data_IF_080189042736
#
_entry.id   IF_080189042736
#
_cell.length_a   1.000
_cell.length_b   1.000
_cell.length_c   1.000
_cell.angle_alpha   90.00
_cell.angle_beta   90.00
_cell.angle_gamma   90.00
#
_symmetry.space_group_name_H-M   'P 1'
#
loop_
_entity.id
_entity.type
_entity.pdbx_description
1 polymer ?
#
# COMPACT_ATOMS: atom_id res chain seq x y z
N UNK A 1 -28.62 -39.16 11.27
CA UNK A 1 -28.29 -37.53 10.45
C UNK A 1 -27.62 -38.09 9.44
N UNK A 2 -27.75 -37.66 8.51
CA UNK A 2 -26.95 -37.77 6.80
C UNK A 2 -25.61 -36.55 7.55
N UNK A 3 -24.61 -37.09 6.66
CA UNK A 3 -23.10 -35.92 6.70
C UNK A 3 -23.13 -35.28 5.71
N UNK A 4 -23.20 -34.01 6.20
CA UNK A 4 -23.42 -32.69 4.89
C UNK A 4 -21.85 -32.24 5.09
N UNK A 5 -21.79 -31.86 3.92
CA UNK A 5 -19.74 -31.14 3.76
C UNK A 5 -20.11 -29.76 4.17
N UNK A 6 -19.73 -29.31 4.93
CA UNK A 6 -19.17 -27.65 5.10
C UNK A 6 -19.14 -26.71 4.31
N UNK A 7 -18.70 -27.16 3.00
CA UNK A 7 -19.15 -25.57 2.00
C UNK A 7 -20.22 -25.75 1.28
N UNK A 8 -21.05 -27.31 1.63
CA UNK A 8 -22.40 -27.54 0.92
C UNK A 8 -23.24 -26.55 2.11
N UNK A 9 -23.40 -27.37 3.47
CA UNK A 9 -23.56 -26.44 4.41
C UNK A 9 -24.07 -24.82 4.78
N UNK A 10 -22.70 -24.45 4.09
CA UNK A 10 -22.31 -22.91 4.31
C UNK A 10 -22.63 -22.14 3.15
N UNK A 11 -22.99 -22.88 2.04
CA UNK A 11 -23.77 -22.70 0.83
C UNK A 11 -25.07 -22.32 0.78
N UNK A 12 -25.93 -23.54 1.60
CA UNK A 12 -27.39 -23.30 1.38
C UNK A 12 -27.80 -22.21 2.77
N UNK A 13 -26.97 -21.48 3.62
CA UNK A 13 -27.10 -20.56 4.72
C UNK A 13 -27.26 -19.53 3.60
N UNK A 14 -26.20 -19.28 3.30
CA UNK A 14 -25.91 -18.29 2.42
C UNK A 14 -26.75 -18.07 1.25
N UNK A 15 -26.75 -18.89 0.36
CA UNK A 15 -28.07 -19.29 -0.34
C UNK A 15 -29.29 -18.44 0.10
N UNK A 16 -30.06 -18.93 1.21
CA UNK A 16 -31.01 -18.40 2.08
C UNK A 16 -31.15 -17.16 2.62
N UNK A 17 -30.05 -16.61 2.68
CA UNK A 17 -30.05 -15.80 3.49
C UNK A 17 -30.01 -14.37 2.35
N UNK A 18 -29.61 -14.50 0.88
CA UNK A 18 -29.51 -13.78 -0.26
C UNK A 18 -27.59 -13.36 -0.27
N UNK A 19 -26.98 -14.18 -0.12
CA UNK A 19 -25.55 -13.37 -0.37
C UNK A 19 -24.96 -14.13 -1.22
N UNK A 20 -24.20 -14.03 -2.15
CA UNK A 20 -23.22 -15.16 -2.94
C UNK A 20 -22.50 -15.77 -2.57
N UNK A 21 -22.53 -17.08 -3.38
CA UNK A 21 -21.75 -17.94 -2.34
C UNK A 21 -20.09 -18.18 -2.54
N UNK A 22 -19.38 -18.57 -1.83
CA UNK A 22 -18.28 -18.25 -1.66
C UNK A 22 -17.56 -18.79 -2.78
N UNK A 23 -16.80 -18.53 -3.36
CA UNK A 23 -16.04 -19.02 -4.60
C UNK A 23 -14.68 -19.04 -4.63
N UNK A 24 -13.74 -18.63 -3.61
CA UNK A 24 -11.95 -17.98 -3.88
C UNK A 24 -12.03 -19.37 -2.31
N UNK A 25 -11.30 -20.22 -2.93
CA UNK A 25 -10.67 -21.68 -1.81
C UNK A 25 -9.20 -20.73 -2.00
N UNK A 26 -9.00 -21.02 -0.28
CA UNK A 26 -7.89 -20.55 -0.23
C UNK A 26 -7.28 -21.76 0.81
N UNK A 27 -6.01 -22.44 0.06
CA UNK A 27 -5.26 -23.41 0.98
C UNK A 27 -4.74 -23.23 3.12
N UNK A 28 -5.23 -24.66 3.01
CA UNK A 28 -4.93 -24.33 4.74
C UNK A 28 -3.42 -23.84 4.84
N UNK A 29 -2.87 -24.01 3.84
CA UNK A 29 -1.33 -23.85 4.45
C UNK A 29 -0.85 -22.53 4.56
N UNK A 30 -1.81 -21.51 3.25
CA UNK A 30 -1.49 -20.18 3.16
C UNK A 30 -2.48 -19.36 4.54
N UNK A 31 -3.39 -20.36 4.98
CA UNK A 31 -4.57 -19.47 5.61
C UNK A 31 -3.50 -19.48 7.09
N UNK A 32 -2.83 -20.56 7.48
CA UNK A 32 -2.27 -21.14 8.64
C UNK A 32 -1.39 -19.78 9.26
N UNK A 33 -0.45 -19.47 8.67
CA UNK A 33 0.73 -18.16 8.65
C UNK A 33 -0.27 -17.28 9.31
N UNK A 34 -1.24 -16.76 8.24
CA UNK A 34 -2.45 -15.51 8.22
C UNK A 34 -2.57 -15.40 9.97
N UNK A 35 -3.46 -16.52 10.19
CA UNK A 35 -3.91 -16.96 11.57
C UNK A 35 -2.97 -16.54 12.77
N UNK A 36 -1.75 -16.99 12.80
CA UNK A 36 -0.23 -17.11 13.84
C UNK A 36 -0.27 -15.57 14.08
N UNK A 37 0.01 -14.90 12.75
CA UNK A 37 0.36 -13.08 12.75
C UNK A 37 -0.99 -12.69 13.31
N UNK A 38 -2.12 -12.99 12.91
CA UNK A 38 -3.14 -12.09 13.88
C UNK A 38 -3.76 -12.59 15.46
N UNK A 39 -3.10 -13.53 15.54
CA UNK A 39 -3.34 -14.61 16.63
C UNK A 39 -1.76 -12.90 18.00
N UNK A 40 -0.29 -12.95 16.93
CA UNK A 40 0.46 -12.33 17.78
C UNK A 40 0.09 -10.86 17.75
N UNK A 41 -0.83 -10.16 16.29
CA UNK A 41 -1.03 -8.94 16.68
C UNK A 41 -2.18 -8.84 18.16
N UNK A 42 -3.23 -9.75 18.19
CA UNK A 42 -3.93 -9.70 18.91
C UNK A 42 -3.25 -9.76 20.45
N UNK A 43 -1.94 -10.63 20.75
CA UNK A 43 -1.31 -10.63 21.97
C UNK A 43 -1.21 -9.20 22.12
N UNK A 44 -0.57 -8.65 21.02
CA UNK A 44 0.37 -7.79 21.61
C UNK A 44 -0.24 -6.68 21.60
N UNK A 45 -1.38 -5.72 20.85
CA UNK A 45 -2.62 -5.08 20.73
C UNK A 45 -3.53 -5.47 21.72
N UNK A 46 -3.83 -6.56 22.10
CA UNK A 46 -5.29 -7.20 23.43
C UNK A 46 -4.97 -6.02 24.57
N UNK A 47 -4.11 -5.86 25.13
CA UNK A 47 -4.31 -4.86 26.36
C UNK A 47 -4.63 -3.70 25.61
N UNK A 48 -4.43 -3.20 24.45
CA UNK A 48 -5.27 -1.72 24.18
C UNK A 48 -6.65 -1.73 23.85
N UNK A 49 -7.18 -2.71 24.33
CA UNK A 49 -8.99 -2.92 24.06
C UNK A 49 -9.43 -3.48 22.67
N UNK A 50 -8.13 -3.94 22.04
CA UNK A 50 -8.70 -4.97 20.75
C UNK A 50 -9.96 -6.07 21.09
N UNK A 51 -11.22 -6.20 19.94
CA UNK A 51 -11.74 -7.00 20.34
C UNK A 51 -11.09 -8.41 19.99
N UNK A 52 -12.08 -9.27 20.38
CA UNK A 52 -11.08 -10.80 19.87
C UNK A 52 -11.43 -11.13 18.14
N UNK A 53 -10.42 -11.53 17.41
CA UNK A 53 -10.50 -11.75 16.17
C UNK A 53 -11.36 -13.20 15.78
N UNK A 54 -11.62 -12.51 14.46
CA UNK A 54 -13.03 -13.95 13.94
C UNK A 54 -11.92 -15.33 13.68
N UNK A 55 -10.52 -14.71 13.00
CA UNK A 55 -9.41 -15.40 11.78
C UNK A 55 -8.26 -16.23 13.73
N UNK A 56 -9.03 -16.98 14.28
CA UNK A 56 -8.01 -17.97 14.90
C UNK A 56 -7.45 -19.22 14.38
N UNK A 57 -6.32 -19.30 15.34
CA UNK A 57 -5.47 -20.58 14.48
C UNK A 57 -6.63 -21.85 15.11
N UNK A 58 -7.03 -21.60 16.11
CA UNK A 58 -7.59 -23.62 16.14
C UNK A 58 -9.40 -23.16 15.56
N UNK A 59 -9.52 -22.22 15.05
CA UNK A 59 -10.73 -22.13 14.25
C UNK A 59 -10.60 -22.41 12.67
N UNK A 60 -9.53 -22.04 12.25
CA UNK A 60 -8.79 -22.35 11.17
C UNK A 60 -8.40 -24.02 10.97
N UNK A 61 -7.88 -24.34 12.20
CA UNK A 61 -8.22 -25.94 12.31
C UNK A 61 -9.09 -26.88 12.08
N UNK A 62 -9.95 -26.12 12.91
CA UNK A 62 -11.42 -26.59 13.03
C UNK A 62 -11.99 -26.81 11.77
N UNK A 63 -11.93 -25.49 10.79
CA UNK A 63 -12.50 -25.71 9.36
C UNK A 63 -12.11 -26.49 8.46
N UNK A 64 -10.64 -26.53 8.75
CA UNK A 64 -9.89 -27.61 8.11
C UNK A 64 -9.97 -29.12 7.81
N UNK A 65 -10.15 -29.45 8.32
CA UNK A 65 -10.77 -30.92 9.32
C UNK A 65 -12.23 -31.27 9.41
N UNK A 66 -12.28 -32.34 8.48
CA UNK A 66 -13.49 -33.04 7.72
C UNK A 66 -13.42 -33.63 9.54
N UNK A 67 -14.91 -33.10 9.88
CA UNK A 67 -15.19 -34.20 11.67
C UNK A 67 -16.95 -34.56 11.28
N UNK A 68 -17.18 -35.91 11.94
CA UNK A 68 -18.20 -36.07 11.90
C UNK A 68 -18.31 -36.92 13.21
N UNK A 69 -19.61 -36.60 13.75
CA UNK A 69 -19.94 -37.35 15.00
C UNK A 69 -21.08 -38.29 14.69
N UNK A 70 -20.87 -39.45 15.20
CA UNK A 70 -21.92 -40.69 15.38
C UNK A 70 -22.57 -40.58 16.82
N UNK A 71 -24.06 -40.34 16.53
CA UNK A 71 -25.17 -40.25 17.16
C UNK A 71 -25.41 -41.71 17.58
N UNK A 72 -24.91 -42.73 17.11
CA UNK A 72 -25.02 -44.02 17.65
C UNK A 72 -25.56 -44.29 19.37
N UNK A 73 -24.01 -43.82 19.75
CA UNK A 73 -24.22 -44.61 21.52
C UNK A 73 -25.46 -43.44 22.04
N UNK A 74 -25.95 -42.50 21.05
CA UNK A 74 -26.58 -41.09 21.90
C UNK A 74 -27.91 -41.83 21.94
N UNK A 75 -28.27 -42.28 20.87
CA UNK A 75 -29.46 -43.42 20.66
C UNK A 75 -29.40 -44.04 21.63
N UNK A 76 -28.72 -45.35 21.71
CA UNK A 76 -28.48 -46.24 22.70
C UNK A 76 -28.57 -45.89 24.37
N UNK A 77 -27.79 -45.17 24.74
CA UNK A 77 -27.98 -44.87 26.34
C UNK A 77 -29.24 -43.65 26.70
N UNK A 78 -29.79 -42.73 25.76
CA UNK A 78 -30.74 -41.76 26.10
C UNK A 78 -31.90 -41.80 24.72
N UNK A 79 -31.74 -42.78 24.53
CA UNK A 79 -32.95 -43.13 23.38
C UNK A 79 -33.58 -42.00 22.52
N UNK A 80 -32.47 -41.27 22.10
CA UNK A 80 -32.33 -39.98 21.18
C UNK A 80 -32.71 -40.05 19.91
N UNK A 81 -33.49 -39.29 19.50
CA UNK A 81 -34.20 -38.78 18.68
C UNK A 81 -34.12 -37.62 17.87
N UNK A 82 -34.01 -37.29 16.82
CA UNK A 82 -33.92 -35.86 16.24
C UNK A 82 -34.84 -35.78 16.06
N UNK A 83 -35.69 -34.62 16.34
CA UNK A 83 -37.12 -33.75 16.68
C UNK A 83 -37.50 -33.22 14.95
N UNK A 84 -36.27 -32.70 14.20
CA UNK A 84 -36.08 -32.62 12.95
C UNK A 84 -35.26 -32.25 12.03
N UNK A 85 -35.63 -33.10 10.79
CA UNK A 85 -34.70 -33.04 9.95
C UNK A 85 -33.59 -31.86 9.67
N UNK A 86 -31.91 -32.29 9.18
CA UNK A 86 -31.65 -31.55 8.93
C UNK A 86 -31.59 -30.03 7.71
N UNK A 87 -32.11 -30.27 7.13
CA UNK A 87 -33.13 -29.08 6.22
C UNK A 87 -33.79 -28.65 6.38
N UNK A 88 -34.87 -29.54 7.81
CA UNK A 88 -36.43 -28.28 7.67
C UNK A 88 -35.36 -27.48 9.21
N UNK A 89 -34.46 -27.68 9.77
CA UNK A 89 -33.53 -26.93 11.12
C UNK A 89 -32.86 -25.73 10.09
N UNK A 90 -32.03 -26.44 9.40
CA UNK A 90 -31.74 -25.13 8.37
C UNK A 90 -32.63 -23.93 8.30
N UNK A 91 -33.48 -24.58 7.40
CA UNK A 91 -34.94 -23.28 7.26
C UNK A 91 -35.00 -22.46 8.31
N UNK A 92 -35.71 -23.79 9.32
CA UNK A 92 -35.98 -22.19 10.78
C UNK A 92 -34.65 -21.53 10.99
N UNK A 93 -33.75 -22.13 11.14
CA UNK A 93 -32.72 -20.91 11.50
C UNK A 93 -32.34 -20.23 10.16
N UNK A 94 -32.67 -19.96 9.40
CA UNK A 94 -32.75 -18.97 8.28
C UNK A 94 -33.63 -18.09 8.07
N UNK A 95 -35.03 -18.56 8.44
CA UNK A 95 -35.79 -17.83 8.79
C UNK A 95 -35.48 -16.80 10.30
N UNK A 96 -35.28 -17.58 11.12
CA UNK A 96 -34.96 -16.64 12.96
C UNK A 96 -33.77 -15.43 12.34
N UNK A 97 -32.96 -15.90 11.52
CA UNK A 97 -31.65 -14.79 10.86
C UNK A 97 -32.26 -13.84 10.10
N UNK A 98 -33.25 -13.75 9.53
CA UNK A 98 -34.07 -12.60 8.73
C UNK A 98 -32.96 -10.95 9.00
N UNK A 99 -33.06 -10.56 9.92
CA UNK A 99 -31.93 -9.63 10.25
C UNK A 99 -30.90 -9.71 9.84
N UNK A 100 -29.96 -10.90 9.14
CA UNK A 100 -28.77 -10.55 8.37
C UNK A 100 -28.88 -11.00 6.92
N UNK A 101 -30.32 -11.08 6.46
CA UNK A 101 -30.24 -10.90 5.32
C UNK A 101 -29.79 -9.58 4.36
N UNK A 102 -29.18 -10.30 3.04
CA UNK A 102 -28.44 -8.98 2.55
C UNK A 102 -29.21 -7.86 1.94
N UNK A 103 -29.32 -6.96 2.16
CA UNK A 103 -29.63 -5.70 1.48
C UNK A 103 -29.00 -5.54 0.46
N UNK A 104 -29.86 -5.85 -0.23
CA UNK A 104 -29.40 -5.70 -2.15
C UNK A 104 -29.11 -4.20 -2.16
N UNK A 105 -29.92 -3.40 -2.01
CA UNK A 105 -30.66 -1.83 -1.75
C UNK A 105 -28.83 -1.28 -1.43
N UNK A 106 -28.56 -1.68 -0.54
CA UNK A 106 -27.19 -1.04 0.41
C UNK A 106 -25.90 -1.08 -0.41
N UNK A 107 -26.02 -1.78 -1.35
CA UNK A 107 -24.63 -1.72 -2.24
C UNK A 107 -24.50 -1.23 -3.48
N UNK A 108 -25.43 -0.82 -3.79
CA UNK A 108 -25.34 0.76 -4.73
C UNK A 108 -24.72 1.63 -4.54
N UNK A 109 -24.53 1.95 -3.54
CA UNK A 109 -23.63 3.51 -2.64
C UNK A 109 -22.27 2.75 -3.02
N UNK A 110 -21.18 4.36 -3.27
CA UNK A 110 -19.66 4.10 -3.49
C UNK A 110 -19.37 3.47 -2.05
N UNK A 111 -18.19 3.06 -1.90
CA UNK A 111 -17.51 2.05 -1.00
C UNK A 111 -16.96 3.34 0.30
N UNK A 112 -17.56 2.75 1.27
CA UNK A 112 -16.82 3.45 2.28
C UNK A 112 -15.65 3.92 2.49
N UNK A 113 -14.33 2.90 1.69
CA UNK A 113 -12.94 3.42 1.34
C UNK A 113 -13.06 4.46 0.31
N UNK A 114 -14.07 4.47 -0.51
CA UNK A 114 -13.95 5.78 -1.91
C UNK A 114 -14.40 6.87 -0.88
N UNK A 115 -15.64 7.08 0.19
CA UNK A 115 -15.58 8.08 1.01
C UNK A 115 -14.49 9.07 1.94
N UNK A 116 -13.79 7.71 2.57
CA UNK A 116 -12.54 7.90 3.50
C UNK A 116 -11.42 8.25 2.41
N UNK A 117 -11.17 8.16 1.28
CA UNK A 117 -10.07 8.61 0.97
C UNK A 117 -10.23 9.94 0.09
N UNK A 118 -11.21 10.70 0.41
CA UNK A 118 -11.90 11.88 0.04
C UNK A 118 -12.42 11.92 -1.27
N UNK A 119 -12.96 10.79 -1.72
CA UNK A 119 -13.86 11.14 -2.94
C UNK A 119 -13.31 11.74 -4.22
N UNK A 120 -12.73 11.26 -5.15
CA UNK A 120 -12.10 11.93 -6.07
C UNK A 120 -10.43 11.17 -6.88
N UNK A 121 -9.79 12.03 -7.99
CA UNK A 121 -9.32 10.92 -8.61
C UNK A 121 -7.87 10.57 -7.83
N UNK A 122 -7.73 10.59 -6.93
CA UNK A 122 -6.68 10.03 -5.84
C UNK A 122 -7.67 8.80 -5.34
N UNK A 123 -8.95 8.92 -5.34
CA UNK A 123 -9.48 7.96 -4.95
C UNK A 123 -9.43 6.66 -5.67
N UNK A 124 -9.58 7.17 -6.57
CA UNK A 124 -9.92 6.19 -8.38
C UNK A 124 -8.72 6.17 -8.60
N UNK A 125 -7.39 6.64 -8.54
CA UNK A 125 -6.28 5.90 -8.96
C UNK A 125 -5.75 5.16 -7.86
N UNK A 126 -6.03 5.11 -6.85
CA UNK A 126 -5.95 4.03 -5.38
C UNK A 126 -6.88 2.87 -4.98
N UNK A 127 -7.71 3.16 -5.58
CA UNK A 127 -8.95 1.85 -5.44
C UNK A 127 -8.93 0.95 -7.10
N UNK A 128 -8.35 1.32 -7.62
CA UNK A 128 -8.09 0.54 -8.86
C UNK A 128 -8.78 0.85 -10.08
N UNK A 129 -9.60 1.79 -10.45
CA UNK A 129 -10.04 1.79 -10.86
C UNK A 129 -9.94 2.02 -13.05
N UNK A 130 -8.45 2.81 -12.69
CA UNK A 130 -7.71 2.65 -14.11
C UNK A 130 -6.49 2.05 -13.87
N UNK A 131 -6.57 0.89 -14.45
CA UNK A 131 -5.12 -0.26 -14.28
C UNK A 131 -3.98 0.32 -15.18
N UNK A 132 -3.79 1.03 -15.81
CA UNK A 132 -3.06 1.71 -16.21
C UNK A 132 -2.00 2.93 -15.57
N UNK A 133 -2.82 3.62 -14.94
CA UNK A 133 -2.68 4.66 -13.79
C UNK A 133 -1.74 4.10 -12.74
N UNK A 134 -2.47 3.09 -12.18
CA UNK A 134 -2.36 2.60 -11.31
C UNK A 134 -0.60 1.42 -11.80
N UNK A 135 -0.98 1.11 -12.43
CA UNK A 135 0.74 0.68 -12.97
C UNK A 135 1.80 1.23 -13.20
N UNK A 136 1.66 2.73 -13.45
CA UNK A 136 2.67 3.79 -13.26
C UNK A 136 2.85 4.52 -11.74
N UNK A 137 1.79 4.64 -11.26
CA UNK A 137 2.24 4.83 -9.86
C UNK A 137 2.58 3.88 -9.07
N UNK A 138 2.63 2.72 -9.44
CA UNK A 138 3.41 1.75 -8.32
C UNK A 138 4.70 1.52 -9.13
N UNK A 139 5.12 1.55 -10.30
CA UNK A 139 6.45 1.57 -10.94
C UNK A 139 6.78 2.61 -10.18
N UNK A 140 6.25 4.09 -10.43
CA UNK A 140 7.02 5.55 -9.65
C UNK A 140 7.27 5.02 -8.35
N UNK A 141 6.54 4.52 -7.68
CA UNK A 141 6.98 4.41 -5.87
C UNK A 141 7.77 3.28 -5.94
N UNK A 142 7.43 1.93 -6.41
CA UNK A 142 8.93 1.27 -6.51
C UNK A 142 10.24 1.98 -6.83
N UNK A 143 10.51 3.02 -7.66
CA UNK A 143 11.42 3.56 -8.42
C UNK A 143 11.95 4.12 -7.20
N UNK A 144 10.72 4.91 -6.04
CA UNK A 144 11.32 5.75 -5.38
C UNK A 144 12.03 4.95 -4.09
N UNK A 145 11.17 3.92 -3.91
CA UNK A 145 11.34 2.89 -2.74
C UNK A 145 12.99 2.50 -3.12
N UNK A 146 13.25 2.20 -4.39
CA UNK A 146 14.85 1.81 -4.72
C UNK A 146 15.71 2.87 -4.50
N UNK A 147 15.23 3.64 -5.07
CA UNK A 147 16.36 5.47 -5.37
C UNK A 147 16.42 5.48 -4.00
N UNK A 148 15.94 5.61 -3.21
CA UNK A 148 15.63 5.84 -1.37
C UNK A 148 15.61 5.28 -0.36
N UNK A 149 15.51 4.01 -0.02
CA UNK A 149 15.31 3.24 0.29
C UNK A 149 16.29 2.07 0.10
N UNK A 150 16.47 1.53 -0.46
CA UNK A 150 17.19 0.06 -0.93
C UNK A 150 19.07 0.68 -0.61
N UNK A 151 19.34 2.10 -1.46
CA UNK A 151 20.64 2.01 -1.04
C UNK A 151 21.21 2.93 -0.10
N UNK A 152 20.04 3.30 1.16
CA UNK A 152 20.68 4.07 1.94
C UNK A 152 21.13 5.81 2.09
N UNK A 153 20.60 6.04 0.77
CA UNK A 153 21.16 7.35 0.65
C UNK A 153 20.27 8.45 1.51
N UNK A 154 20.81 9.73 1.87
CA UNK A 154 20.47 10.42 2.61
C UNK A 154 19.92 11.60 1.21
N UNK A 155 18.73 12.08 1.79
CA UNK A 155 18.13 13.09 0.66
C UNK A 155 19.42 14.44 0.13
N UNK A 156 20.28 14.84 0.84
CA UNK A 156 22.02 15.35 0.05
C UNK A 156 22.46 14.37 -0.59
N UNK A 157 22.77 13.14 -0.62
CA UNK A 157 23.75 12.32 -1.05
C UNK A 157 22.85 12.14 -2.48
N UNK A 158 21.43 11.82 -2.25
CA UNK A 158 20.53 11.90 -3.82
C UNK A 158 20.17 13.24 -4.71
N UNK A 159 20.39 14.37 -3.75
CA UNK A 159 20.44 15.36 -4.75
C UNK A 159 22.02 16.19 -5.23
N UNK A 160 23.01 15.44 -4.67
CA UNK A 160 24.32 15.58 -5.18
C UNK A 160 24.64 14.41 -6.21
N UNK A 161 24.37 13.51 -6.65
CA UNK A 161 24.17 12.54 -7.33
C UNK A 161 23.36 13.02 -8.65
N UNK A 162 21.99 13.49 -8.33
CA UNK A 162 21.53 13.96 -9.57
C UNK A 162 21.89 14.88 -10.25
N UNK A 163 22.66 16.21 -9.64
CA UNK A 163 23.40 17.28 -9.77
C UNK A 163 24.75 16.68 -10.65
N UNK A 164 25.35 15.60 -10.60
CA UNK A 164 26.51 15.36 -11.22
C UNK A 164 25.87 14.39 -12.46
N UNK A 165 24.49 13.81 -12.44
CA UNK A 165 24.37 13.07 -13.08
C UNK A 165 24.25 14.33 -14.56
N UNK A 166 23.57 15.18 -14.24
CA UNK A 166 22.98 16.41 -14.86
C UNK A 166 24.48 17.25 -15.16
N UNK A 167 24.80 17.45 -14.76
CA UNK A 167 26.26 18.09 -15.01
C UNK A 167 27.02 16.86 -16.01
N UNK A 168 27.36 15.93 -15.93
CA UNK A 168 27.94 14.76 -16.32
C UNK A 168 27.18 15.04 -18.00
N UNK A 169 25.70 14.89 -17.89
CA UNK A 169 24.96 14.40 -19.73
C UNK A 169 25.01 15.75 -20.26
N UNK A 170 25.02 17.00 -18.97
CA UNK A 170 25.80 18.35 -20.12
C UNK A 170 27.05 18.69 -20.69
N UNK A 171 27.81 17.77 -19.93
CA UNK A 171 29.35 17.92 -20.42
C UNK A 171 29.32 17.08 -21.75
N UNK A 172 28.59 15.94 -21.72
CA UNK A 172 29.06 14.48 -22.54
C UNK A 172 28.03 15.33 -24.22
N UNK A 173 27.05 16.42 -23.61
CA UNK A 173 26.21 16.94 -24.55
C UNK A 173 27.19 18.43 -24.94
N UNK A 174 27.66 18.54 -24.16
CA UNK A 174 28.59 19.58 -24.76
C UNK A 174 30.13 19.41 -25.51
N UNK A 175 30.44 18.25 -25.12
CA UNK A 175 31.55 17.39 -25.76
C UNK A 175 31.34 16.89 -27.38
N UNK A 176 29.94 16.41 -27.32
CA UNK A 176 29.30 15.40 -28.90
C UNK A 176 29.91 16.37 -29.47
N UNK A 177 30.68 15.89 -30.47
CA UNK A 177 30.74 16.93 -31.92
C UNK A 177 29.18 16.54 -32.75
N UNK A 178 28.88 18.25 -33.26
CA UNK A 178 27.74 17.98 -33.90
C UNK A 178 27.77 16.76 -35.34
N UNK A 179 28.55 16.11 -35.97
CA UNK A 179 28.98 15.54 -36.27
C UNK A 179 29.91 14.42 -36.56
N UNK A 180 29.97 13.48 -36.02
CA UNK A 180 31.07 12.32 -35.58
C UNK A 180 30.30 11.81 -37.38
N UNK A 181 31.91 11.35 -37.98
CA UNK A 181 31.92 10.73 -38.94
C UNK A 181 32.60 9.30 -38.89
N UNK A 182 32.01 8.59 -38.04
CA UNK A 182 32.34 6.87 -38.64
C UNK A 182 32.33 6.21 -39.50
N UNK A 183 33.41 6.51 -40.24
CA UNK A 183 34.29 5.70 -41.22
C UNK A 183 34.12 4.00 -40.40
N UNK A 184 33.32 3.38 -41.29
CA UNK A 184 33.57 1.92 -41.55
C UNK A 184 33.14 2.17 -43.19
N UNK A 185 34.49 1.00 -43.44
CA UNK A 185 34.71 0.80 -45.36
C UNK A 185 33.67 0.09 -45.59
N UNK A 186 33.30 0.48 -47.08
CA UNK A 186 31.96 -0.11 -47.47
C UNK A 186 32.32 -1.74 -47.72
N UNK A 187 31.08 -2.28 -46.80
CA UNK A 187 29.94 -2.95 -47.47
C UNK A 187 28.42 -3.24 -46.69
N UNK A 188 27.32 -2.41 -47.38
CA UNK A 188 25.96 -2.81 -46.30
C UNK A 188 26.03 -2.19 -45.09
N UNK A 189 24.94 -1.79 -44.50
CA UNK A 189 24.45 -1.62 -43.55
C UNK A 189 23.65 -0.04 -43.44
N UNK A 190 22.45 0.71 -42.88
CA UNK A 190 22.16 1.91 -43.58
C UNK A 190 22.91 3.23 -42.42
N UNK A 191 23.17 4.29 -43.01
CA UNK A 191 23.47 5.20 -42.61
C UNK A 191 22.52 5.62 -41.64
N UNK A 192 22.52 6.15 -39.84
CA UNK A 192 21.84 6.58 -39.21
C UNK A 192 22.68 7.45 -38.93
N UNK A 193 21.93 9.10 -39.23
CA UNK A 193 22.55 10.18 -39.11
C UNK A 193 22.09 10.65 -37.95
N UNK A 194 22.90 10.90 -36.56
CA UNK A 194 22.33 11.71 -35.09
C UNK A 194 22.54 12.71 -35.22
N UNK A 195 21.22 13.41 -36.07
CA UNK A 195 21.51 15.00 -35.58
C UNK A 195 21.63 15.54 -34.21
N UNK A 196 22.91 15.21 -33.56
CA UNK A 196 22.36 16.11 -31.99
C UNK A 196 22.59 17.67 -32.21
N UNK A 197 20.76 17.83 -31.76
CA UNK A 197 20.77 19.12 -31.78
C UNK A 197 21.38 20.00 -30.72
N UNK A 198 22.54 20.70 -31.39
CA UNK A 198 23.13 21.18 -30.10
C UNK A 198 22.39 22.19 -29.01
N UNK A 199 22.26 21.92 -27.98
CA UNK A 199 21.79 23.31 -27.72
C UNK A 199 22.07 24.48 -27.63
N UNK A 200 21.95 25.55 -28.35
CA UNK A 200 21.86 26.96 -28.71
C UNK A 200 22.38 28.06 -27.14
N UNK A 201 23.91 28.33 -27.60
CA UNK A 201 24.03 29.20 -26.18
C UNK A 201 23.38 30.19 -25.66
N UNK A 202 22.08 30.40 -26.20
CA UNK A 202 20.80 31.27 -25.74
C UNK A 202 20.10 30.82 -24.98
N UNK A 203 20.36 29.60 -24.77
CA UNK A 203 19.57 28.80 -23.24
C UNK A 203 20.01 28.99 -22.28
N UNK A 204 21.81 29.17 -22.09
CA UNK A 204 22.25 29.98 -21.08
C UNK A 204 22.39 30.76 -20.89
N UNK A 205 22.05 31.90 -21.42
CA UNK A 205 21.78 33.07 -21.33
C UNK A 205 21.03 33.57 -20.13
N UNK A 206 21.25 33.56 -18.90
CA UNK A 206 20.51 34.19 -17.99
C UNK A 206 20.44 35.63 -18.03
N UNK A 207 19.85 36.36 -18.02
CA UNK A 207 19.70 37.62 -17.78
C UNK A 207 20.30 38.09 -16.37
N UNK A 208 20.95 39.47 -16.01
CA UNK A 208 21.53 39.69 -15.26
C UNK A 208 20.75 39.86 -14.12
N UNK A 209 18.91 40.73 -14.81
CA UNK A 209 18.23 41.03 -13.80
C UNK A 209 17.28 39.42 -12.89
N UNK A 210 17.42 38.35 -13.56
CA UNK A 210 17.07 37.16 -13.71
C UNK A 210 17.72 36.55 -12.58
N UNK A 211 18.89 37.13 -12.65
CA UNK A 211 19.91 35.81 -11.72
C UNK A 211 20.30 36.85 -10.70
N UNK A 212 20.20 38.01 -10.41
CA UNK A 212 19.80 38.96 -9.28
C UNK A 212 18.44 38.90 -8.45
N UNK A 213 17.30 38.89 -9.15
CA UNK A 213 16.19 38.48 -8.43
C UNK A 213 16.20 37.26 -7.81
N UNK A 214 16.91 35.81 -8.50
CA UNK A 214 17.28 34.39 -8.00
C UNK A 214 18.10 34.93 -6.71
N UNK A 215 18.77 35.28 -7.16
CA UNK A 215 19.66 35.59 -5.75
C UNK A 215 19.35 36.25 -4.30
N UNK A 216 18.48 37.45 -4.38
CA UNK A 216 18.25 38.08 -3.66
C UNK A 216 16.72 36.74 -2.93
N UNK A 217 16.08 36.34 -4.00
CA UNK A 217 14.86 35.42 -3.56
C UNK A 217 15.62 34.27 -2.50
N UNK A 218 16.79 33.94 -2.71
CA UNK A 218 17.81 32.72 -1.92
C UNK A 218 17.87 33.92 -0.81
N UNK A 219 19.00 34.54 -0.61
CA UNK A 219 18.69 35.85 0.14
C UNK A 219 18.01 35.89 1.39
N UNK A 220 16.71 36.14 1.05
CA UNK A 220 15.26 36.21 1.51
C UNK A 220 15.13 35.05 2.34
N UNK A 221 15.12 33.72 1.56
CA UNK A 221 14.73 32.68 1.84
C UNK A 221 15.87 32.03 3.20
N UNK A 222 17.06 32.16 2.71
CA UNK A 222 18.25 32.31 4.05
C UNK A 222 17.97 33.09 5.02
N UNK A 223 17.65 34.67 5.04
CA UNK A 223 17.66 35.20 5.81
C UNK A 223 16.25 35.12 6.89
N UNK A 224 15.28 34.59 5.79
CA UNK A 224 13.61 34.36 7.17
C UNK A 224 13.94 32.90 7.66
N UNK A 225 14.52 31.83 7.08
CA UNK A 225 14.99 30.56 8.11
C UNK A 225 16.47 30.93 9.04
N UNK A 226 16.84 31.71 8.57
CA UNK A 226 17.98 31.88 10.09
C UNK A 226 17.13 32.89 10.75
N UNK A 227 16.39 33.90 10.74
CA UNK A 227 15.81 34.73 11.62
C UNK A 227 14.79 33.94 12.59
N UNK A 228 13.80 32.63 11.37
CA UNK A 228 12.78 31.48 12.62
C UNK A 228 13.88 31.11 13.41
N UNK A 229 14.73 30.56 13.27
CA UNK A 229 16.12 29.58 13.82
C UNK A 229 16.23 30.09 14.75
N UNK A 230 16.85 31.91 14.94
CA UNK A 230 17.06 32.02 15.85
C UNK A 230 15.88 32.79 17.18
N UNK A 231 14.56 32.54 16.42
CA UNK A 231 13.69 33.01 17.07
C UNK A 231 12.73 32.12 18.32
N UNK A 232 13.58 30.89 17.44
CA UNK A 232 13.10 29.36 18.38
C UNK A 232 14.05 29.20 18.88
N UNK A 233 15.71 29.71 18.96
CA UNK A 233 16.55 29.81 19.88
C UNK A 233 16.76 30.49 21.57
N UNK A 234 16.12 32.04 20.74
CA UNK A 234 15.47 32.84 22.05
C UNK A 234 14.36 32.63 22.61
N UNK A 235 13.65 31.50 21.79
CA UNK A 235 12.60 31.29 23.17
C UNK A 235 11.60 32.38 22.72
N UNK A 236 11.16 32.87 22.21
CA UNK A 236 10.11 34.15 21.80
C UNK A 236 8.75 33.94 21.43
N UNK A 237 8.96 33.11 20.86
CA UNK A 237 7.68 32.34 20.32
C UNK A 237 7.13 31.12 20.20
N UNK A 238 6.46 31.17 21.59
CA UNK A 238 6.20 29.51 21.70
C UNK A 238 5.39 28.70 20.33
N UNK A 239 4.58 29.36 20.06
CA UNK A 239 3.40 29.14 18.81
C UNK A 239 4.45 28.55 17.27
N UNK A 240 5.24 29.36 17.23
CA UNK A 240 6.20 28.57 15.87
C UNK A 240 7.20 27.60 16.42
N UNK A 241 7.22 27.67 17.86
CA UNK A 241 7.89 26.22 18.33
C UNK A 241 7.38 25.34 18.45
N UNK A 242 5.71 24.95 18.47
CA UNK A 242 4.97 24.12 18.66
C UNK A 242 4.63 23.46 17.29
N UNK A 243 4.61 24.86 16.59
CA UNK A 243 4.07 24.35 15.42
C UNK A 243 5.41 23.62 14.22
N UNK A 244 6.67 24.13 14.74
CA UNK A 244 8.32 23.48 13.84
C UNK A 244 8.58 22.26 14.55
N UNK A 245 7.74 21.74 16.11
CA UNK A 245 7.96 20.61 16.51
C UNK A 245 7.06 19.61 16.09
N UNK A 246 5.95 20.25 15.57
CA UNK A 246 4.89 18.88 15.44
C UNK A 246 5.31 18.35 14.06
N UNK A 247 5.59 19.61 12.90
CA UNK A 247 6.68 19.48 11.89
C UNK A 247 7.34 18.18 11.75
N UNK A 248 8.34 18.39 12.71
CA UNK A 248 9.78 17.59 12.70
C UNK A 248 9.06 15.91 13.52
N UNK A 249 8.40 16.24 14.80
CA UNK A 249 7.67 15.29 14.81
C UNK A 249 7.15 14.28 14.08
N UNK A 250 5.93 14.76 13.27
CA UNK A 250 5.71 13.96 12.05
C UNK A 250 6.49 13.42 10.90
N UNK A 251 7.41 14.26 10.59
CA UNK A 251 8.81 13.52 9.92
C UNK A 251 9.15 12.73 10.53
N UNK A 252 9.95 12.82 11.87
CA UNK A 252 10.63 11.60 12.63
C UNK A 252 9.23 10.51 12.62
N UNK A 253 8.50 10.22 12.87
CA UNK A 253 7.43 9.69 12.87
C UNK A 253 7.40 8.56 11.51
N UNK A 254 7.29 9.62 10.38
CA UNK A 254 7.12 9.04 9.21
C UNK A 254 8.59 8.36 9.08
N UNK A 255 10.01 8.76 8.94
CA UNK A 255 10.81 8.40 9.27
C UNK A 255 11.20 6.71 9.74
N UNK A 256 10.25 7.02 11.48
CA UNK A 256 10.76 6.12 11.93
C UNK A 256 9.38 4.45 11.87
N UNK A 257 8.69 4.92 10.70
CA UNK A 257 7.61 3.53 10.17
C UNK A 257 8.90 3.56 9.03
N UNK A 258 9.10 4.14 8.02
CA UNK A 258 10.08 3.93 7.33
C UNK A 258 11.12 2.79 7.85
N UNK A 259 11.77 2.90 8.65
CA UNK A 259 13.13 2.32 9.40
C UNK A 259 12.53 1.31 10.15
N UNK A 260 11.32 1.34 10.64
CA UNK A 260 10.62 -0.10 11.20
C UNK A 260 9.81 -0.64 10.49
N UNK A 261 9.72 -0.79 8.89
CA UNK A 261 9.58 -1.40 7.73
C UNK A 261 11.55 -2.23 7.48
N UNK A 262 12.34 -1.54 7.26
CA UNK A 262 13.24 -2.21 6.89
C UNK A 262 13.45 -3.42 8.25
N UNK A 263 13.80 -3.35 9.75
CA UNK A 263 13.48 -4.01 10.94
C UNK A 263 13.37 -5.41 10.08
N UNK A 264 11.77 -5.43 10.14
CA UNK A 264 10.54 -6.32 9.39
C UNK A 264 10.83 -7.16 7.96
N UNK A 265 11.71 -6.32 7.24
CA UNK A 265 12.37 -6.78 5.80
C UNK A 265 13.64 -7.79 6.01
N UNK A 266 14.54 -7.00 6.75
CA UNK A 266 15.79 -8.03 6.74
C UNK A 266 16.04 -9.26 7.57
N UNK A 267 14.78 -9.35 8.87
CA UNK A 267 15.20 -10.38 9.23
C UNK A 267 13.99 -11.47 8.26
N UNK A 268 13.56 -11.07 7.11
CA UNK A 268 12.71 -12.31 6.54
C UNK A 268 13.65 -12.55 5.46
N UNK A 269 15.27 -12.11 5.28
CA UNK A 269 15.89 -12.52 4.19
C UNK A 269 16.78 -13.72 4.75
#
# INVERSE_FOLDING_TARGET
MEPMKFWEFVGVILDGLVYERPSIKIPASVMKPIAQLVALMYKLLGPYGMPVPQLTPSRISLLTCNRTFSCSKAKDRIFYTPIVSLQEGLKRTIDSYSHLRADLTKREGPSKSYLLLGSGKAADTLLRKDRKQTIIALIVLIAFYYYFIATEYTITTAVSKLLMVTTFFLFVHGFLPSKLPFACNKDKIPRIVFITEKIPPSSFHFSEERCNQNALFIGSIWNSVANTSQSLCKGKDWTLFVKVYKHLFVQYILLHISYGMYFVIVDCG
#
